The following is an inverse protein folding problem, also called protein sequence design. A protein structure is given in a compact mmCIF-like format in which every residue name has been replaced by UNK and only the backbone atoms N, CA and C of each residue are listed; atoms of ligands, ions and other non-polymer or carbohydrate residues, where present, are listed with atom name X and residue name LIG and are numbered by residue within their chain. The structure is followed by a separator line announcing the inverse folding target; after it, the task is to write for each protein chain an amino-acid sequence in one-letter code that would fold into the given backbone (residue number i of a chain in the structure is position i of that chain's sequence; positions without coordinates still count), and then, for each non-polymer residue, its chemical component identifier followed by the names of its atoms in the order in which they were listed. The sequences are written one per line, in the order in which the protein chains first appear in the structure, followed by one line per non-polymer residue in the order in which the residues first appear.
data_IF_484913459724
#
_entry.id   IF_484913459724
#
_cell.length_a   1.000
_cell.length_b   1.000
_cell.length_c   1.000
_cell.angle_alpha   90.00
_cell.angle_beta   90.00
_cell.angle_gamma   90.00
#
_symmetry.space_group_name_H-M   'P 1'
#
loop_
_entity.id
_entity.type
_entity.pdbx_description
1 polymer ?
#
# COMPACT_ATOMS: atom_id res chain seq x y z
N UNK A 1 -17.29 15.80 15.94
CA UNK A 1 -17.82 14.95 16.19
C UNK A 1 -17.84 13.48 16.37
N UNK A 2 -17.71 12.85 17.40
CA UNK A 2 -16.99 10.97 17.52
C UNK A 2 -18.15 10.39 16.74
N UNK A 3 -18.07 9.73 15.89
CA UNK A 3 -18.89 8.36 15.71
C UNK A 3 -18.74 7.20 16.01
N UNK A 4 -20.04 6.16 16.20
CA UNK A 4 -20.24 5.06 16.53
C UNK A 4 -19.78 3.69 15.69
N UNK A 5 -18.71 3.12 15.93
CA UNK A 5 -18.43 2.02 15.07
C UNK A 5 -19.31 1.00 14.41
N UNK A 6 -20.31 1.05 15.37
CA UNK A 6 -21.39 -0.28 15.24
C UNK A 6 -22.89 0.34 14.72
N UNK A 7 -23.03 1.57 15.12
CA UNK A 7 -24.16 2.43 14.97
C UNK A 7 -24.02 3.11 14.02
N UNK A 8 -22.97 3.42 13.60
CA UNK A 8 -22.67 4.62 12.35
C UNK A 8 -22.70 5.84 12.92
N UNK A 9 -23.47 6.24 14.08
CA UNK A 9 -24.13 7.61 14.60
C UNK A 9 -22.88 8.51 14.93
N UNK A 10 -23.48 9.87 15.01
CA UNK A 10 -22.41 10.94 15.71
C UNK A 10 -23.34 11.33 16.82
N UNK A 11 -22.19 11.61 17.78
CA UNK A 11 -22.49 11.81 18.72
C UNK A 11 -21.64 13.35 19.34
N UNK A 12 -23.07 13.68 19.74
CA UNK A 12 -22.30 15.27 20.50
C UNK A 12 -21.79 14.97 22.24
N UNK A 13 -21.52 16.80 22.40
CA UNK A 13 -20.88 16.31 24.28
C UNK A 13 -22.39 16.34 24.77
N UNK A 14 -23.87 16.76 24.18
CA UNK A 14 -24.67 17.37 24.52
C UNK A 14 -25.36 15.40 24.63
N UNK A 15 -25.50 14.87 24.41
CA UNK A 15 -26.18 13.41 24.15
C UNK A 15 -24.85 12.86 25.27
N UNK A 16 -24.29 12.80 25.91
CA UNK A 16 -23.51 12.31 27.12
C UNK A 16 -24.03 12.14 28.53
N UNK A 17 -25.32 13.54 28.51
CA UNK A 17 -26.18 13.50 29.47
C UNK A 17 -27.21 12.95 29.47
N UNK A 18 -27.65 12.57 28.35
CA UNK A 18 -28.72 11.63 27.78
C UNK A 18 -28.65 10.16 28.38
N UNK A 19 -29.99 9.68 29.20
CA UNK A 19 -29.69 8.51 30.01
C UNK A 19 -29.80 7.29 29.18
N UNK A 20 -30.15 7.35 27.79
CA UNK A 20 -30.35 6.48 26.66
C UNK A 20 -29.40 6.52 25.77
N UNK A 21 -28.98 7.63 25.70
CA UNK A 21 -27.49 7.35 24.50
C UNK A 21 -26.14 7.42 25.28
N UNK A 22 -25.93 7.71 26.77
CA UNK A 22 -24.50 7.60 27.61
C UNK A 22 -24.64 6.20 27.72
N UNK A 23 -25.29 5.26 27.78
CA UNK A 23 -25.06 3.54 27.72
C UNK A 23 -24.77 3.30 26.43
N UNK A 24 -25.04 4.04 25.54
CA UNK A 24 -25.00 3.07 23.86
C UNK A 24 -23.56 3.45 23.64
N UNK A 25 -22.85 4.86 23.92
CA UNK A 25 -21.97 5.65 23.75
C UNK A 25 -20.70 4.75 24.39
N UNK A 26 -20.80 3.40 25.69
CA UNK A 26 -20.12 2.86 26.38
C UNK A 26 -19.92 1.37 25.53
N UNK A 27 -21.29 0.96 25.23
CA UNK A 27 -21.24 -0.12 24.42
C UNK A 27 -20.80 -0.71 22.87
N UNK A 28 -19.92 0.46 22.28
CA UNK A 28 -19.21 0.79 21.13
C UNK A 28 -18.13 2.05 20.93
N UNK A 29 -17.19 1.08 19.95
CA UNK A 29 -15.89 2.39 19.89
C UNK A 29 -16.47 3.96 19.53
N UNK A 30 -16.29 4.55 19.73
CA UNK A 30 -16.02 5.64 19.44
C UNK A 30 -14.82 6.15 18.70
N UNK A 31 -14.82 6.98 17.68
CA UNK A 31 -13.49 7.73 16.81
C UNK A 31 -14.04 8.74 16.69
N UNK A 32 -13.05 9.99 16.63
CA UNK A 32 -13.43 11.35 16.52
C UNK A 32 -13.06 11.44 15.12
N UNK A 33 -12.90 12.74 14.44
CA UNK A 33 -12.50 13.47 13.35
C UNK A 33 -10.89 12.78 12.83
N UNK A 34 -10.42 12.70 13.29
CA UNK A 34 -9.25 12.52 13.48
C UNK A 34 -8.60 10.61 13.88
N UNK A 35 -9.75 9.97 13.78
CA UNK A 35 -9.82 8.48 13.72
C UNK A 35 -9.07 8.70 14.73
N UNK A 36 -9.03 8.86 16.40
CA UNK A 36 -8.59 8.18 17.36
C UNK A 36 -9.75 8.03 17.95
N UNK A 37 -9.38 6.88 18.80
CA UNK A 37 -10.49 6.33 19.95
C UNK A 37 -11.15 7.34 21.14
N UNK A 38 -11.80 7.20 21.58
CA UNK A 38 -12.76 8.46 22.09
C UNK A 38 -13.89 7.62 23.52
N UNK A 39 -13.49 8.32 24.77
CA UNK A 39 -14.61 7.50 25.32
C UNK A 39 -15.07 8.52 26.00
N UNK A 40 -16.39 8.72 26.23
CA UNK A 40 -17.64 9.41 27.12
C UNK A 40 -17.24 9.78 28.31
N UNK A 41 -16.81 10.74 28.63
CA UNK A 41 -16.64 11.43 30.11
C UNK A 41 -17.64 11.66 30.94
N UNK A 42 -18.56 11.26 31.44
CA UNK A 42 -19.64 12.54 32.29
C UNK A 42 -19.65 12.91 33.75
N UNK A 43 -19.00 14.23 33.14
CA UNK A 43 -19.38 14.92 34.73
C UNK A 43 -20.31 15.78 34.60
N UNK A 44 -20.50 16.50 36.14
CA UNK A 44 -21.71 17.44 36.21
C UNK A 44 -21.76 18.71 35.34
N UNK A 45 -19.96 19.18 34.72
CA UNK A 45 -20.51 20.89 34.24
C UNK A 45 -19.79 20.69 32.54
N UNK A 46 -18.94 19.72 32.40
CA UNK A 46 -18.26 20.00 31.67
C UNK A 46 -17.97 18.21 30.70
N UNK A 47 -18.92 17.71 30.34
CA UNK A 47 -19.21 16.07 29.42
C UNK A 47 -18.14 16.37 28.19
N UNK A 48 -17.35 15.36 27.84
CA UNK A 48 -16.34 15.39 27.00
C UNK A 48 -16.13 14.32 26.21
N UNK A 49 -15.54 14.25 25.51
CA UNK A 49 -15.09 12.94 24.66
C UNK A 49 -13.31 12.74 24.83
N UNK A 50 -13.04 11.89 25.88
CA UNK A 50 -11.62 12.39 25.81
C UNK A 50 -11.13 11.24 25.31
N UNK A 51 -9.84 11.62 25.03
CA UNK A 51 -9.24 10.53 23.76
C UNK A 51 -8.19 9.77 24.45
N UNK A 52 -8.21 8.52 24.10
CA UNK A 52 -7.74 7.61 24.19
C UNK A 52 -6.63 6.99 23.04
N UNK A 53 -5.35 6.92 23.85
CA UNK A 53 -3.83 7.06 22.43
C UNK A 53 -3.98 7.96 21.05
N UNK A 54 -3.18 7.91 20.89
CA UNK A 54 -2.24 8.91 19.79
C UNK A 54 -3.72 8.59 18.53
N UNK A 55 -3.38 9.36 17.27
CA UNK A 55 -4.25 9.05 16.07
C UNK A 55 -3.98 7.67 15.43
N UNK A 56 -4.59 6.76 14.90
CA UNK A 56 -4.16 5.76 13.86
C UNK A 56 -3.01 6.14 13.04
N UNK A 57 -3.05 7.46 12.40
CA UNK A 57 -2.40 7.77 11.29
C UNK A 57 -1.63 9.11 11.72
N UNK A 58 -0.58 9.00 11.46
CA UNK A 58 0.32 10.66 11.95
C UNK A 58 0.30 10.95 10.92
N UNK A 59 1.62 11.96 10.58
CA UNK A 59 2.13 12.69 9.21
C UNK A 59 2.18 12.00 8.31
N UNK A 60 1.38 12.22 7.41
CA UNK A 60 1.89 11.43 5.90
C UNK A 60 3.77 11.63 5.15
N UNK A 61 4.36 10.51 4.72
CA UNK A 61 5.14 10.18 4.18
C UNK A 61 5.00 10.40 2.31
N UNK A 62 6.42 11.42 2.03
CA UNK A 62 5.66 11.18 0.10
C UNK A 62 4.59 12.27 -0.05
N UNK A 63 4.77 12.79 -1.28
CA UNK A 63 4.04 13.54 -1.97
C UNK A 63 2.48 12.66 -2.92
N UNK A 64 1.67 13.68 -2.58
CA UNK A 64 0.30 12.99 -3.41
C UNK A 64 0.78 13.29 -5.03
N UNK A 65 0.60 12.30 -5.89
CA UNK A 65 0.36 12.41 -7.39
C UNK A 65 -0.81 13.10 -7.63
N UNK A 66 -0.88 13.83 -8.30
CA UNK A 66 -2.02 15.22 -9.25
C UNK A 66 -1.50 14.62 -11.12
N UNK A 67 -1.52 13.45 -11.15
CA UNK A 67 -1.49 13.41 -12.80
C UNK A 67 -2.65 12.59 -13.12
N UNK A 68 -3.42 13.12 -14.13
CA UNK A 68 -4.44 12.29 -14.38
C UNK A 68 -4.38 10.67 -15.10
N UNK A 69 -3.20 10.91 -15.80
CA UNK A 69 -2.78 9.19 -16.38
C UNK A 69 -2.35 8.24 -15.18
N UNK A 70 -1.76 8.89 -14.04
CA UNK A 70 -1.30 8.13 -12.92
C UNK A 70 -2.75 7.91 -11.85
N UNK A 71 -3.66 8.34 -11.89
CA UNK A 71 -4.97 7.99 -11.17
C UNK A 71 -6.18 7.48 -11.86
N UNK A 72 -5.69 7.67 -13.36
CA UNK A 72 -6.65 6.50 -14.24
C UNK A 72 -5.83 5.33 -14.47
N UNK A 73 -4.46 5.09 -14.19
CA UNK A 73 -3.58 3.82 -14.22
C UNK A 73 -4.15 2.64 -12.80
N UNK A 74 -3.97 4.34 -11.68
CA UNK A 74 -4.65 3.33 -10.42
C UNK A 74 -6.01 2.84 -10.10
N UNK A 75 -6.85 3.53 -10.31
CA UNK A 75 -7.92 3.20 -11.04
C UNK A 75 -8.55 1.97 -12.10
N UNK A 76 -7.58 1.64 -12.71
CA UNK A 76 -7.48 0.81 -13.75
C UNK A 76 -7.12 -0.83 -12.97
N UNK A 77 -6.22 -0.64 -12.45
CA UNK A 77 -5.28 -1.64 -11.95
C UNK A 77 -6.26 -2.37 -10.61
N UNK A 78 -6.76 -1.10 -9.74
CA UNK A 78 -7.93 -1.41 -8.85
C UNK A 78 -8.94 -2.20 -9.26
N UNK A 79 -9.47 -1.99 -10.22
CA UNK A 79 -10.68 -1.98 -10.51
C UNK A 79 -10.94 -4.22 -10.83
N UNK A 80 -9.96 -4.12 -11.82
CA UNK A 80 -9.41 -5.50 -12.55
C UNK A 80 -8.84 -6.48 -11.29
N UNK A 81 -7.60 -5.78 -10.14
CA UNK A 81 -7.42 -6.58 -8.74
C UNK A 81 -9.02 -6.94 -8.09
N UNK A 82 -9.89 -5.93 -8.62
CA UNK A 82 -11.70 -6.41 -7.47
C UNK A 82 -12.63 -7.19 -8.82
N UNK A 83 -12.22 -6.94 -9.70
CA UNK A 83 -13.20 -7.92 -10.85
C UNK A 83 -13.49 -9.63 -9.94
N UNK A 84 -15.19 -9.48 -9.63
CA UNK A 84 -15.71 -10.70 -9.52
C UNK A 84 -15.11 -11.66 -10.42
N UNK A 85 -14.60 -11.56 -11.76
CA UNK A 85 -14.17 -12.90 -12.68
C UNK A 85 -13.07 -13.27 -12.16
N UNK A 86 -12.39 -12.53 -11.38
CA UNK A 86 -11.16 -13.14 -11.54
C UNK A 86 -11.00 -13.97 -10.13
N UNK A 87 -10.42 -15.07 -10.67
CA UNK A 87 -10.27 -16.31 -9.28
C UNK A 87 -8.72 -15.67 -8.73
N UNK A 88 -7.79 -15.61 -9.33
CA UNK A 88 -6.23 -15.40 -8.60
C UNK A 88 -6.11 -14.24 -9.59
N UNK A 89 -4.73 -13.81 -8.61
CA UNK A 89 -4.20 -12.67 -9.35
C UNK A 89 -2.39 -12.97 -9.04
N UNK A 90 -1.75 -13.14 -10.01
CA UNK A 90 -0.32 -13.64 -10.18
C UNK A 90 0.49 -12.21 -10.41
N UNK A 91 1.90 -12.74 -10.14
CA UNK A 91 2.49 -11.40 -10.47
C UNK A 91 4.20 -12.50 -10.92
N UNK A 92 4.55 -11.76 -12.40
CA UNK A 92 5.52 -12.01 -12.92
C UNK A 92 6.54 -11.03 -13.52
N UNK A 93 7.45 -11.83 -13.57
CA UNK A 93 8.63 -11.20 -14.50
C UNK A 93 9.10 -11.68 -15.71
N UNK A 94 9.73 -10.86 -16.40
CA UNK A 94 10.69 -11.54 -17.24
C UNK A 94 12.43 -11.63 -17.16
N UNK A 95 12.70 -12.92 -17.18
CA UNK A 95 14.08 -12.99 -17.17
C UNK A 95 14.69 -13.52 -18.62
N UNK A 96 15.86 -11.98 -18.66
CA UNK A 96 16.17 -12.12 -19.76
C UNK A 96 17.56 -12.72 -19.96
N UNK A 97 17.90 -13.70 -21.20
CA UNK A 97 18.62 -14.44 -21.60
C UNK A 97 19.86 -13.47 -22.47
N UNK A 98 21.29 -13.92 -22.42
CA UNK A 98 22.06 -13.12 -23.30
C UNK A 98 21.33 -12.17 -24.60
N UNK A 99 20.94 -13.11 -25.19
CA UNK A 99 20.91 -13.37 -26.98
C UNK A 99 19.52 -12.11 -26.69
N UNK A 100 18.39 -11.59 -25.38
CA UNK A 100 17.50 -10.77 -26.16
C UNK A 100 16.30 -11.59 -25.58
N UNK A 101 16.39 -12.66 -25.33
CA UNK A 101 15.04 -13.86 -25.53
C UNK A 101 14.78 -13.82 -23.66
N UNK A 102 13.47 -13.81 -23.92
CA UNK A 102 12.72 -13.98 -22.37
C UNK A 102 11.86 -15.28 -21.83
N UNK A 103 12.14 -15.74 -20.50
CA UNK A 103 11.54 -16.35 -19.95
C UNK A 103 10.53 -15.56 -18.95
N UNK A 104 8.77 -15.93 -18.96
CA UNK A 104 8.52 -15.50 -17.87
C UNK A 104 8.05 -16.23 -16.46
N UNK A 105 8.78 -15.47 -15.19
CA UNK A 105 8.87 -16.40 -14.45
C UNK A 105 7.88 -15.79 -13.41
N UNK A 106 6.97 -16.96 -12.64
CA UNK A 106 6.00 -15.88 -11.87
C UNK A 106 6.94 -15.87 -10.18
N UNK A 107 6.89 -14.70 -9.51
CA UNK A 107 7.52 -14.31 -8.59
C UNK A 107 6.07 -14.63 -7.56
N UNK A 108 5.06 -14.30 -7.60
CA UNK A 108 3.94 -14.50 -6.67
C UNK A 108 2.57 -15.17 -7.73
N UNK A 109 2.35 -15.95 -6.63
CA UNK A 109 0.69 -16.62 -7.02
C UNK A 109 0.17 -17.03 -5.72
N UNK A 110 -1.23 -17.01 -4.86
CA UNK A 110 -1.89 -17.10 -3.79
C UNK A 110 -1.58 -18.62 -3.44
N UNK A 111 -2.06 -19.22 -2.62
CA UNK A 111 -2.09 -20.27 -2.09
C UNK A 111 -3.88 -20.76 -2.85
N UNK A 112 -4.04 -22.14 -2.60
CA UNK A 112 -5.29 -22.29 -2.94
C UNK A 112 -6.60 -21.54 -1.90
N UNK A 113 -5.90 -21.63 -0.69
CA UNK A 113 -6.87 -21.37 0.40
C UNK A 113 -6.91 -19.96 0.62
N UNK A 114 -5.65 -19.08 -0.09
CA UNK A 114 -5.92 -17.49 -0.30
C UNK A 114 -6.94 -16.78 -0.94
N UNK A 115 -7.26 -15.51 0.41
CA UNK A 115 -8.27 -14.42 0.25
C UNK A 115 -7.68 -13.36 0.09
N UNK A 116 -7.50 -12.82 -1.37
CA UNK A 116 -6.21 -11.51 -1.24
C UNK A 116 -7.48 -10.39 -2.03
N UNK A 117 -7.76 -9.32 -0.79
CA UNK A 117 -8.13 -8.15 -0.54
C UNK A 117 -7.47 -6.84 -0.84
N UNK A 118 -7.83 -6.04 -2.01
CA UNK A 118 -7.24 -4.71 -2.37
C UNK A 118 -7.60 -4.07 -2.12
N UNK A 119 -6.91 -2.95 -1.64
CA UNK A 119 -7.59 -0.99 -1.38
C UNK A 119 -6.58 -0.38 -2.14
N UNK A 120 -6.86 0.74 -1.95
CA UNK A 120 -6.07 1.78 -3.00
C UNK A 120 -6.29 2.94 -1.77
N UNK A 121 -5.23 4.35 -1.79
CA UNK A 121 -5.14 5.27 -1.40
C UNK A 121 -5.19 5.58 -0.16
N UNK A 122 -6.21 5.93 0.51
CA UNK A 122 -6.45 6.47 1.96
C UNK A 122 -6.52 4.89 2.56
N UNK A 123 -7.28 3.64 2.18
CA UNK A 123 -7.84 2.44 2.70
C UNK A 123 -6.30 1.41 2.21
N UNK A 124 -5.46 2.03 1.63
CA UNK A 124 -4.09 1.43 1.67
C UNK A 124 -2.95 1.84 2.70
N UNK A 125 -3.04 2.78 3.53
CA UNK A 125 -2.32 3.56 4.62
C UNK A 125 -1.62 2.52 5.40
N UNK A 126 -0.52 2.79 5.96
CA UNK A 126 -0.07 2.00 6.37
C UNK A 126 1.21 2.61 7.16
N UNK A 127 0.76 2.95 8.77
CA UNK A 127 1.40 3.49 10.28
C UNK A 127 2.79 3.23 10.15
N UNK A 128 3.49 3.62 10.92
CA UNK A 128 4.77 3.08 11.54
C UNK A 128 4.66 4.22 12.95
N UNK A 129 5.62 3.67 13.77
CA UNK A 129 5.55 3.90 15.83
C UNK A 129 6.53 5.41 15.56
N UNK A 130 6.37 5.95 14.51
CA UNK A 130 7.09 7.55 14.78
C UNK A 130 5.89 8.69 14.35
N UNK A 131 4.95 7.96 14.33
CA UNK A 131 3.35 8.49 14.06
C UNK A 131 3.59 9.18 12.60
N UNK A 132 3.90 8.51 11.59
CA UNK A 132 3.91 8.91 10.56
C UNK A 132 3.32 7.84 9.84
N UNK A 133 2.90 7.88 8.30
CA UNK A 133 2.26 7.04 7.31
C UNK A 133 2.76 6.79 6.37
N UNK A 134 2.71 5.63 5.26
CA UNK A 134 2.76 6.09 3.95
C UNK A 134 1.81 5.45 3.30
N UNK A 135 1.17 6.32 2.53
CA UNK A 135 -0.22 5.59 1.54
C UNK A 135 0.02 5.73 0.04
N UNK A 136 0.10 4.09 0.31
CA UNK A 136 0.49 3.48 -1.20
C UNK A 136 -0.53 3.65 -2.18
N UNK A 137 -0.30 3.67 -3.52
CA UNK A 137 -1.73 3.54 -4.47
C UNK A 137 -2.41 2.42 -4.86
N UNK A 138 -1.60 1.19 -4.36
CA UNK A 138 -2.46 -0.34 -4.00
C UNK A 138 -2.07 -1.04 -2.76
N UNK A 139 -2.93 -1.39 -1.82
CA UNK A 139 -2.24 -2.56 -0.85
C UNK A 139 -3.03 -3.36 -1.21
N UNK A 140 -2.72 -4.68 -0.88
CA UNK A 140 -2.94 -5.92 -0.75
C UNK A 140 -3.02 -7.13 0.11
N UNK A 141 -3.59 -7.95 0.55
CA UNK A 141 -3.21 -8.78 1.57
C UNK A 141 -4.36 -10.25 1.45
N UNK A 142 -3.84 -10.99 2.31
CA UNK A 142 -4.65 -12.01 2.41
C UNK A 142 -5.67 -11.95 3.52
N UNK A 143 -6.69 -12.15 3.14
CA UNK A 143 -8.03 -11.99 4.42
C UNK A 143 -8.08 -13.00 5.21
N UNK A 144 -7.45 -13.92 5.11
CA UNK A 144 -7.73 -15.97 5.79
C UNK A 144 -6.15 -15.82 6.77
N UNK A 145 -5.31 -14.66 6.49
CA UNK A 145 -4.14 -14.90 7.26
C UNK A 145 -3.69 -13.72 8.09
N UNK A 146 -3.70 -14.22 9.28
CA UNK A 146 -3.11 -12.97 10.57
C UNK A 146 -1.65 -12.37 10.26
N UNK A 147 -0.57 -12.32 9.88
CA UNK A 147 0.66 -12.22 9.46
C UNK A 147 1.37 -12.67 8.45
N UNK A 148 2.09 -11.78 7.32
CA UNK A 148 2.36 -11.90 5.90
C UNK A 148 3.52 -12.93 6.00
N UNK A 149 3.82 -13.78 5.33
CA UNK A 149 4.75 -14.81 4.88
C UNK A 149 4.86 -14.56 3.48
N UNK A 150 6.32 -15.12 2.77
CA UNK A 150 6.76 -15.53 1.75
C UNK A 150 5.75 -16.20 0.63
N UNK A 151 5.11 -16.96 1.30
CA UNK A 151 4.23 -17.80 0.54
C UNK A 151 2.88 -16.63 0.39
N UNK A 152 1.95 -16.00 1.33
CA UNK A 152 1.29 -15.11 1.39
C UNK A 152 1.71 -13.64 1.35
N UNK A 153 2.32 -12.74 0.79
CA UNK A 153 2.72 -11.49 0.93
C UNK A 153 1.81 -10.74 1.29
N UNK A 154 2.21 -9.32 2.23
CA UNK A 154 1.72 -7.91 1.83
C UNK A 154 2.17 -7.82 0.72
N UNK A 155 1.56 -7.29 0.13
CA UNK A 155 1.33 -6.45 -1.63
C UNK A 155 1.37 -5.30 -1.51
N UNK A 156 2.17 -4.57 -1.63
CA UNK A 156 2.26 -2.67 -2.46
C UNK A 156 2.44 -2.64 -4.06
N UNK A 157 1.54 -1.80 -4.69
CA UNK A 157 2.29 -1.57 -5.74
C UNK A 157 2.14 0.40 -6.41
N UNK A 158 3.03 0.61 -6.43
CA UNK A 158 3.55 1.83 -6.55
C UNK A 158 3.20 2.25 -8.14
N UNK A 159 2.52 2.86 -8.59
CA UNK A 159 2.58 3.42 -9.93
C UNK A 159 3.26 4.77 -10.19
N UNK A 160 4.11 4.70 -11.00
CA UNK A 160 5.33 5.92 -11.14
C UNK A 160 5.04 6.07 -12.02
N UNK A 161 4.64 7.41 -12.68
CA UNK A 161 4.60 8.49 -13.87
C UNK A 161 5.20 9.61 -13.97
N UNK A 162 5.14 10.40 -12.97
CA UNK A 162 6.01 11.97 -13.11
C UNK A 162 7.02 11.80 -11.79
N UNK A 163 6.86 10.85 -10.91
CA UNK A 163 7.54 10.86 -9.86
C UNK A 163 7.78 9.25 -9.21
N UNK A 164 9.00 9.39 -8.38
CA UNK A 164 9.07 8.23 -7.71
C UNK A 164 9.31 8.41 -6.47
N UNK A 165 9.21 7.15 -5.35
CA UNK A 165 8.99 7.55 -3.94
C UNK A 165 9.75 8.32 -3.50
N UNK A 166 10.03 9.25 -2.99
CA UNK A 166 10.91 10.03 -2.37
C UNK A 166 11.29 9.00 -0.81
N UNK A 167 13.20 9.79 -0.94
CA UNK A 167 13.80 9.27 0.22
C UNK A 167 13.08 8.17 1.47
N UNK A 168 12.35 9.02 1.86
CA UNK A 168 11.94 8.48 3.24
C UNK A 168 11.01 7.66 3.10
N UNK A 169 10.29 7.67 2.00
CA UNK A 169 8.65 6.86 1.59
C UNK A 169 9.90 5.27 0.80
N UNK A 170 10.69 5.70 0.61
CA UNK A 170 11.43 4.57 0.14
C UNK A 170 12.01 3.73 1.22
N UNK A 171 12.64 4.36 2.11
CA UNK A 171 13.01 3.60 3.35
C UNK A 171 11.64 2.79 4.16
N UNK A 172 10.59 3.18 4.34
CA UNK A 172 9.96 2.81 4.52
C UNK A 172 9.38 1.56 4.23
N UNK A 173 8.96 1.77 2.46
CA UNK A 173 9.09 0.33 1.64
C UNK A 173 10.22 -0.70 1.67
N UNK A 174 11.40 -0.06 2.03
CA UNK A 174 12.43 -1.02 2.03
C UNK A 174 12.56 -1.88 3.68
N UNK A 175 11.85 -1.22 4.77
CA UNK A 175 11.48 -1.44 6.05
C UNK A 175 10.54 -2.74 5.90
N UNK A 176 9.07 -2.48 5.01
CA UNK A 176 8.20 -3.14 5.07
C UNK A 176 8.44 -4.33 4.68
N UNK A 177 9.54 -4.12 3.20
CA UNK A 177 9.86 -5.33 2.40
C UNK A 177 10.99 -6.64 3.13
N UNK A 178 11.12 -5.96 4.10
CA UNK A 178 12.16 -6.98 5.25
C UNK A 178 11.33 -7.89 5.83
N UNK A 179 9.88 -7.47 6.13
CA UNK A 179 8.63 -8.17 6.73
C UNK A 179 7.88 -8.45 5.84
N UNK A 180 8.02 -9.41 4.82
CA UNK A 180 7.03 -9.88 3.75
C UNK A 180 6.36 -9.13 3.28
N UNK A 181 6.33 -7.75 2.91
CA UNK A 181 5.74 -6.82 1.83
C UNK A 181 6.71 -6.82 0.47
N UNK A 182 5.78 -7.59 -0.42
CA UNK A 182 6.16 -7.47 -1.87
C UNK A 182 6.00 -6.24 -2.31
N UNK A 183 6.84 -5.22 -2.56
CA UNK A 183 6.47 -3.78 -3.36
C UNK A 183 6.99 -3.94 -5.07
N UNK A 184 6.07 -3.69 -5.48
CA UNK A 184 6.17 -3.50 -6.84
C UNK A 184 6.18 -1.87 -7.58
N UNK A 185 7.11 -1.61 -8.16
CA UNK A 185 6.98 -0.48 -8.97
C UNK A 185 6.53 -0.61 -10.51
N UNK A 186 5.50 -0.03 -10.60
CA UNK A 186 4.80 -0.24 -11.62
C UNK A 186 4.56 1.03 -12.45
N UNK A 187 5.86 1.31 -13.37
CA UNK A 187 5.65 2.47 -14.76
C UNK A 187 5.12 2.52 -15.32
N UNK A 188 4.66 3.71 -15.91
CA UNK A 188 3.55 3.47 -17.10
C UNK A 188 4.24 4.96 -17.86
N UNK A 189 4.09 4.78 -18.58
CA UNK A 189 4.04 6.93 -19.92
C UNK A 189 2.29 7.50 -19.75
N UNK A 190 2.90 8.75 -20.83
CA UNK A 190 1.53 9.18 -20.36
C UNK A 190 0.53 8.82 -21.70
N UNK A 191 -0.65 8.96 -21.00
CA UNK A 191 -1.69 7.79 -21.72
C UNK A 191 -2.00 6.68 -21.51
N UNK A 192 -1.31 5.48 -21.20
CA UNK A 192 -0.88 4.62 -20.77
C UNK A 192 -1.48 3.70 -19.43
N UNK A 193 -2.11 3.00 -19.59
CA UNK A 193 -1.95 2.09 -18.52
C UNK A 193 -1.23 1.07 -18.04
N UNK A 194 -0.23 0.81 -19.00
CA UNK A 194 0.78 -0.34 -19.25
C UNK A 194 2.16 0.26 -20.11
N UNK A 195 3.03 -0.15 -19.68
CA UNK A 195 4.69 0.04 -19.97
C UNK A 195 5.58 -1.51 -21.25
N UNK A 196 6.44 -0.81 -21.64
CA UNK A 196 7.10 -2.21 -22.04
C UNK A 196 7.58 -2.90 -20.68
N UNK A 197 8.04 -1.90 -19.94
CA UNK A 197 8.26 -1.99 -18.16
C UNK A 197 7.05 -3.30 -17.41
N UNK A 198 5.64 -2.72 -17.46
CA UNK A 198 4.76 -3.44 -17.01
C UNK A 198 3.88 -3.63 -17.71
N UNK A 199 2.78 -4.94 -17.39
CA UNK A 199 1.64 -4.94 -18.14
C UNK A 199 0.62 -5.86 -17.99
N UNK A 200 -0.75 -6.45 -17.79
CA UNK A 200 -1.40 -7.21 -17.24
C UNK A 200 -2.12 -7.71 -18.22
N UNK A 201 -2.34 -8.94 -17.93
CA UNK A 201 -2.99 -10.03 -18.88
C UNK A 201 -4.05 -10.89 -17.81
N UNK A 202 -5.19 -10.69 -18.89
CA UNK A 202 -6.29 -11.82 -18.08
C UNK A 202 -6.49 -13.04 -18.37
N UNK A 203 -6.15 -14.60 -18.05
CA UNK A 203 -6.40 -15.67 -19.01
C UNK A 203 -6.64 -17.16 -17.97
N UNK A 204 -8.25 -17.44 -18.64
CA UNK A 204 -8.78 -18.39 -17.68
C UNK A 204 -8.97 -18.07 -16.26
N UNK A 205 -9.35 -16.58 -15.80
CA UNK A 205 -9.97 -16.11 -14.50
C UNK A 205 -8.36 -15.60 -13.86
N UNK A 206 -7.14 -15.85 -14.24
CA UNK A 206 -6.29 -15.43 -13.72
C UNK A 206 -5.63 -14.16 -14.27
N UNK A 207 -5.39 -13.22 -13.13
CA UNK A 207 -5.04 -11.97 -13.53
C UNK A 207 -3.94 -11.91 -13.29
N UNK A 208 -2.80 -11.76 -14.62
CA UNK A 208 -1.12 -11.92 -14.01
C UNK A 208 -0.67 -10.09 -14.38
N UNK A 209 -0.21 -9.66 -13.02
CA UNK A 209 0.64 -8.46 -13.37
C UNK A 209 2.27 -8.98 -13.67
N UNK A 210 2.42 -8.34 -15.03
CA UNK A 210 3.73 -8.48 -15.23
C UNK A 210 4.83 -7.36 -14.70
N UNK A 211 5.79 -7.25 -14.10
CA UNK A 211 6.38 -6.13 -13.41
C UNK A 211 7.67 -6.37 -13.92
N UNK A 212 8.57 -5.29 -14.03
CA UNK A 212 9.99 -5.37 -13.64
C UNK A 212 10.99 -5.03 -13.10
N UNK A 213 10.42 -4.53 -12.20
CA UNK A 213 10.59 -3.30 -11.05
C UNK A 213 10.17 -3.98 -9.81
N UNK A 214 10.56 -4.22 -8.62
CA UNK A 214 10.46 -4.57 -7.93
C UNK A 214 11.32 -4.61 -6.59
N UNK A 215 11.07 -5.17 -5.09
CA UNK A 215 11.65 -5.02 -4.09
C UNK A 215 11.08 -6.09 -2.51
N UNK A 216 11.73 -6.85 -2.79
CA UNK A 216 11.10 -8.01 -1.95
C UNK A 216 12.63 -8.23 -1.01
N UNK A 217 12.11 -8.52 0.13
CA UNK A 217 13.36 -9.00 1.36
C UNK A 217 14.38 -8.36 1.84
N UNK A 218 14.26 -6.69 1.30
CA UNK A 218 14.91 -5.46 1.29
C UNK A 218 16.35 -5.59 0.03
N UNK A 219 15.79 -6.45 -1.05
CA UNK A 219 16.99 -6.05 -2.29
C UNK A 219 15.57 -5.70 -3.31
N UNK A 220 16.72 -4.90 -4.29
CA UNK A 220 15.57 -4.41 -5.58
C UNK A 220 15.74 -5.92 -6.64
N UNK A 221 15.41 -5.64 -7.33
CA UNK A 221 15.46 -6.24 -8.27
C UNK A 221 14.67 -5.89 -9.51
N UNK A 222 15.63 -6.20 -10.56
CA UNK A 222 15.15 -6.06 -12.18
C UNK A 222 15.02 -7.14 -13.04
N UNK A 223 13.96 -6.94 -13.91
CA UNK A 223 13.79 -8.40 -14.33
C UNK A 223 14.68 -9.70 -14.14
N UNK A 224 13.86 -9.95 -12.91
CA UNK A 224 14.16 -11.42 -12.26
C UNK A 224 16.38 -11.08 -11.53
N UNK A 225 17.08 -10.02 -11.91
CA UNK A 225 17.96 -10.27 -11.56
C UNK A 225 18.19 -9.37 -9.96
N UNK A 226 18.61 -8.90 -8.95
CA UNK A 226 19.45 -8.44 -8.22
C UNK A 226 19.88 -7.30 -8.36
N UNK A 227 19.48 -5.83 -8.10
CA UNK A 227 19.56 -4.72 -8.53
C UNK A 227 20.72 -3.99 -7.36
N UNK A 228 21.84 -3.43 -7.77
CA UNK A 228 22.76 -2.64 -7.21
C UNK A 228 22.60 -3.03 -5.47
N UNK A 229 22.73 -3.60 -4.64
CA UNK A 229 22.68 -4.53 -3.70
C UNK A 229 23.19 -2.94 -2.86
N UNK A 230 22.91 -2.48 -1.28
CA UNK A 230 23.47 -2.04 -1.10
C UNK A 230 24.67 -2.30 -0.04
N UNK A 231 26.13 -1.64 -0.48
CA UNK A 231 27.30 -2.13 0.43
C UNK A 231 27.19 -2.21 1.16
N UNK A 232 28.15 -2.69 2.45
CA UNK A 232 28.01 -2.95 4.06
C UNK A 232 27.64 -1.59 4.79
N UNK A 233 29.33 -1.05 4.04
CA UNK A 233 29.34 0.07 4.53
C UNK A 233 28.67 1.54 3.96
N UNK A 234 28.02 1.25 3.26
CA UNK A 234 27.16 2.55 2.31
C UNK A 234 26.37 2.70 3.35
N UNK A 235 25.88 4.09 3.18
CA UNK A 235 24.95 4.78 3.47
C UNK A 235 23.70 4.57 2.83
N UNK A 236 22.28 4.81 3.34
CA UNK A 236 21.13 4.87 2.65
C UNK A 236 21.13 5.95 1.97
N UNK A 237 21.49 7.23 2.14
CA UNK A 237 21.51 8.22 1.73
C UNK A 237 21.89 8.02 -0.07
N UNK A 238 23.01 7.48 0.04
CA UNK A 238 24.11 7.68 -0.99
C UNK A 238 24.05 6.49 -1.62
N UNK A 239 23.47 5.66 -1.50
CA UNK A 239 22.65 4.45 -2.16
C UNK A 239 21.54 5.14 -2.65
N UNK A 240 20.59 5.50 -1.94
CA UNK A 240 19.16 5.93 -2.56
C UNK A 240 19.53 6.94 -3.59
N UNK A 241 20.40 8.17 -3.43
CA UNK A 241 20.83 8.89 -4.40
C UNK A 241 21.43 8.14 -5.83
N UNK A 242 22.09 7.21 -5.82
CA UNK A 242 22.35 6.46 -6.93
C UNK A 242 21.19 5.54 -7.65
N UNK A 243 20.26 5.67 -6.68
CA UNK A 243 18.65 4.53 -7.51
C UNK A 243 18.06 5.47 -8.06
N UNK A 244 18.16 6.59 -7.51
CA UNK A 244 17.22 8.10 -8.22
C UNK A 244 17.44 8.09 -9.71
N UNK A 245 18.64 7.95 -10.23
CA UNK A 245 19.05 8.14 -11.67
C UNK A 245 19.01 6.48 -12.29
N UNK A 246 19.86 5.13 -11.40
CA UNK A 246 19.98 4.46 -12.33
C UNK A 246 18.96 3.29 -12.17
N UNK A 247 17.97 3.57 -11.24
CA UNK A 247 16.73 2.70 -10.73
C UNK A 247 15.66 3.30 -11.59
N UNK A 248 15.21 4.29 -11.21
CA UNK A 248 13.83 5.27 -11.15
C UNK A 248 13.65 5.73 -12.24
N UNK A 249 14.40 7.13 -12.89
CA UNK A 249 14.78 8.11 -13.83
C UNK A 249 15.26 7.56 -15.17
N UNK A 250 15.67 6.21 -15.19
CA UNK A 250 16.14 5.15 -15.84
C UNK A 250 15.22 4.36 -16.60
N UNK A 251 14.24 4.07 -15.46
CA UNK A 251 12.74 2.79 -15.85
C UNK A 251 11.40 4.14 -16.65
N UNK A 252 11.37 5.37 -16.06
CA UNK A 252 10.43 6.23 -16.44
C UNK A 252 10.72 6.38 -17.36
N UNK A 253 11.56 7.21 -17.94
CA UNK A 253 12.40 7.15 -19.51
C UNK A 253 12.17 6.05 -20.23
N UNK A 254 12.27 5.02 -19.99
CA UNK A 254 11.80 3.85 -20.95
C UNK A 254 10.63 3.06 -21.02
N UNK A 255 9.90 3.68 -19.76
CA UNK A 255 7.85 3.06 -19.90
C UNK A 255 7.57 3.46 -21.03
#
# INVERSE_FOLDING_TARGET
MPRGLISGRDYSECDIFDHTLYPRMKEEPLLNEDDCIVVPVRNEITPHFRRVGNPSFGKRLGRAEDNPTHDNCVNYLYDELNDKNIEAVKFSTYVFAEDQTYEEQVIFSPLKDSDFGWYKEKDARIAFHEDSYIQPDIGGRDRNKFFPRSAYPNIIIEVIRTHYPERDTFQKLLELSKTNHHVYFYFIDEGNKKSKLNSLSIKNGILTLRVSHYLIGGQLYKNGNCYAPKGEDESFEHWYQYLENSYFTNAMERA
#
